data_IF_246698071351
#
_entry.id   IF_246698071351
#
_cell.length_a   1.000
_cell.length_b   1.000
_cell.length_c   1.000
_cell.angle_alpha   90.00
_cell.angle_beta   90.00
_cell.angle_gamma   90.00
#
_symmetry.space_group_name_H-M   'P 1'
#
loop_
_entity.id
_entity.type
_entity.pdbx_description
1 polymer ?
#
# COMPACT_ATOMS: atom_id res chain seq x y z
N UNK A 1 -30.94 -6.98 -13.41
CA UNK A 1 -29.60 -6.99 -12.70
C UNK A 1 -29.38 -6.45 -11.36
N UNK A 2 -28.48 -7.29 -10.65
CA UNK A 2 -28.39 -6.87 -8.69
C UNK A 2 -28.48 -5.86 -8.92
N UNK A 3 -29.28 -4.78 -7.08
CA UNK A 3 -29.22 -3.27 -6.98
C UNK A 3 -28.16 -3.32 -5.94
N UNK A 4 -27.48 -2.87 -6.12
CA UNK A 4 -26.75 -2.65 -4.65
C UNK A 4 -26.54 -1.15 -3.62
N UNK A 5 -26.60 -0.38 -2.98
CA UNK A 5 -26.86 0.53 -2.21
C UNK A 5 -25.46 1.34 -1.87
N UNK A 6 -24.60 0.37 -1.45
CA UNK A 6 -23.48 0.91 -1.10
C UNK A 6 -22.32 -0.93 -1.64
N UNK A 7 -21.44 -0.52 -2.51
CA UNK A 7 -20.90 -1.19 -3.26
C UNK A 7 -19.24 -0.87 -2.71
N UNK A 8 -18.52 -1.49 -2.01
CA UNK A 8 -17.45 -1.44 -1.45
C UNK A 8 -16.11 -2.17 -2.38
N UNK A 9 -15.11 -1.78 -2.85
CA UNK A 9 -14.11 -2.56 -4.07
C UNK A 9 -12.46 -2.59 -3.28
N UNK A 10 -12.63 -3.80 -2.70
CA UNK A 10 -11.64 -4.15 -2.01
C UNK A 10 -10.84 -4.50 -0.56
N UNK A 11 -10.80 -5.64 -0.10
CA UNK A 11 -10.73 -6.76 0.84
C UNK A 11 -9.56 -6.05 1.77
N UNK A 12 -8.66 -5.06 2.05
CA UNK A 12 -7.77 -4.42 3.01
C UNK A 12 -8.38 -3.62 3.89
N UNK A 13 -7.64 -2.83 4.68
CA UNK A 13 -7.95 -2.41 5.82
C UNK A 13 -9.02 -0.65 5.99
N UNK A 14 -8.77 -0.28 4.64
CA UNK A 14 -9.78 0.34 4.27
C UNK A 14 -11.23 0.36 3.67
N UNK A 15 -11.07 -1.07 2.99
CA UNK A 15 -12.42 -1.68 2.88
C UNK A 15 -13.29 -2.59 3.92
N UNK A 16 -12.90 -3.08 4.58
CA UNK A 16 -12.83 -3.72 5.74
C UNK A 16 -13.55 -2.62 6.92
N UNK A 17 -12.89 -1.19 7.35
CA UNK A 17 -13.46 -0.42 7.76
C UNK A 17 -14.87 0.34 7.48
N UNK A 18 -14.57 0.72 5.82
CA UNK A 18 -15.38 1.02 5.56
C UNK A 18 -16.92 0.39 5.43
N UNK A 19 -17.10 -1.20 5.28
CA UNK A 19 -17.67 -2.27 5.34
C UNK A 19 -18.39 -2.12 6.45
N UNK A 20 -17.67 -2.15 7.56
CA UNK A 20 -18.07 -1.96 9.57
C UNK A 20 -18.98 -0.87 9.31
N UNK A 21 -18.32 0.30 9.01
CA UNK A 21 -18.81 1.79 9.19
C UNK A 21 -20.55 1.89 8.64
N UNK A 22 -20.49 1.56 7.16
CA UNK A 22 -21.73 1.47 6.46
C UNK A 22 -22.84 0.54 7.32
N UNK A 23 -22.54 -0.94 7.56
CA UNK A 23 -23.28 -2.08 8.14
C UNK A 23 -24.38 -1.29 9.46
N UNK A 24 -22.90 -0.85 10.07
CA UNK A 24 -23.53 0.50 11.32
C UNK A 24 -24.45 1.52 10.88
N UNK A 25 -24.48 2.13 10.57
CA UNK A 25 -25.08 3.19 9.74
C UNK A 25 -26.85 2.37 9.02
N UNK A 26 -26.98 1.35 9.06
CA UNK A 26 -28.15 -0.09 8.09
C UNK A 26 -27.82 1.04 6.82
N UNK A 27 -27.08 0.72 6.18
CA UNK A 27 -26.63 0.50 4.72
C UNK A 27 -26.00 -1.12 4.81
N UNK A 28 -26.73 -1.60 4.14
CA UNK A 28 -26.29 -2.97 3.27
C UNK A 28 -25.36 -3.14 2.43
N UNK A 29 -23.90 -3.11 2.92
CA UNK A 29 -22.70 -2.68 2.27
C UNK A 29 -22.25 -4.25 1.21
N UNK A 30 -22.22 -4.11 0.13
CA UNK A 30 -21.99 -5.27 -0.29
C UNK A 30 -19.90 -5.15 -0.94
N UNK A 31 -19.18 -6.02 0.19
CA UNK A 31 -17.62 -5.98 -0.61
C UNK A 31 -17.26 -6.85 -1.41
N UNK A 32 -16.88 -6.60 -2.58
CA UNK A 32 -15.73 -7.47 -3.46
C UNK A 32 -14.18 -7.03 -2.66
N UNK A 33 -13.77 -8.49 -2.24
CA UNK A 33 -12.42 -8.73 -1.39
C UNK A 33 -11.23 -8.56 -2.38
N UNK A 34 -11.25 -8.75 -4.30
CA UNK A 34 -10.46 -8.98 -5.20
C UNK A 34 -9.58 -10.19 -4.88
N UNK A 35 -8.62 -10.09 -5.94
CA UNK A 35 -7.53 -11.09 -5.91
C UNK A 35 -6.92 -11.39 -4.77
N UNK A 36 -6.37 -10.39 -3.92
CA UNK A 36 -5.73 -10.65 -2.63
C UNK A 36 -6.23 -9.86 -1.33
N UNK A 37 -7.60 -10.98 -0.89
CA UNK A 37 -8.43 -10.68 0.33
C UNK A 37 -6.92 -10.25 1.80
N UNK A 38 -7.40 -8.93 2.49
CA UNK A 38 -6.82 -8.39 3.29
C UNK A 38 -5.68 -7.42 2.73
N UNK A 39 -5.46 -7.93 1.74
CA UNK A 39 -4.24 -7.17 0.42
C UNK A 39 -3.01 -6.69 1.41
N UNK A 40 -2.11 -5.36 1.33
CA UNK A 40 -0.66 -5.94 1.73
C UNK A 40 -0.08 -6.08 3.06
N UNK A 41 -1.47 -6.49 4.00
CA UNK A 41 -0.78 -6.74 5.14
C UNK A 41 -0.68 -8.42 5.31
N UNK A 42 -1.29 -9.06 4.51
CA UNK A 42 -1.36 -10.44 4.40
C UNK A 42 0.32 -10.94 3.79
N UNK A 43 1.05 -9.53 3.71
CA UNK A 43 2.58 -10.19 2.96
C UNK A 43 3.84 -9.87 4.42
N UNK A 44 3.08 -9.31 5.01
CA UNK A 44 3.75 -8.63 6.66
C UNK A 44 3.92 -9.77 7.60
N UNK A 45 4.55 -10.31 8.27
CA UNK A 45 4.64 -11.24 9.56
C UNK A 45 3.74 -10.89 10.84
N UNK A 46 4.51 -9.10 11.16
CA UNK A 46 4.46 -9.19 12.30
C UNK A 46 3.89 -7.23 12.35
N UNK A 47 2.45 -6.50 12.90
CA UNK A 47 2.57 -5.79 13.24
C UNK A 47 2.39 -4.91 14.25
N UNK A 48 3.47 -4.29 14.34
CA UNK A 48 3.42 -3.27 15.95
C UNK A 48 3.04 -1.87 15.71
N UNK A 49 2.61 -1.86 14.84
CA UNK A 49 2.17 -0.36 14.80
C UNK A 49 0.61 -0.17 14.83
N UNK A 50 -0.01 -0.70 14.40
CA UNK A 50 -1.96 -0.85 14.66
C UNK A 50 -1.89 -0.93 16.09
N UNK A 51 -2.87 0.38 16.45
CA UNK A 51 -2.88 0.31 18.00
C UNK A 51 -4.11 -0.96 18.52
N UNK A 52 -3.97 -0.99 19.45
CA UNK A 52 -4.92 -1.82 20.77
C UNK A 52 -3.94 -3.40 20.45
N UNK A 53 -3.28 -3.54 19.93
CA UNK A 53 -2.38 -5.01 20.28
C UNK A 53 -0.80 -4.37 21.34
N UNK A 54 -1.01 -4.81 22.15
CA UNK A 54 0.25 -4.54 23.21
C UNK A 54 1.42 -5.49 22.96
N UNK A 55 1.14 -6.56 22.55
CA UNK A 55 1.90 -7.18 22.12
C UNK A 55 2.01 -7.38 20.17
N UNK A 56 1.75 -6.90 19.37
CA UNK A 56 1.58 -6.61 18.16
C UNK A 56 0.73 -8.09 17.54
N UNK A 57 0.52 -8.04 16.69
CA UNK A 57 0.13 -9.05 15.76
C UNK A 57 0.15 -9.46 14.33
N UNK A 58 0.17 -10.60 14.01
CA UNK A 58 0.40 -10.91 12.77
C UNK A 58 -0.59 -10.31 11.81
N UNK A 59 -0.01 -9.70 10.57
CA UNK A 59 -1.23 -9.00 9.55
C UNK A 59 -1.89 -9.96 9.02
N UNK A 60 -2.15 -11.66 9.15
CA UNK A 60 -2.64 -12.29 8.81
C UNK A 60 -4.28 -12.42 10.03
N UNK A 61 -4.04 -12.54 11.22
CA UNK A 61 -4.41 -12.24 11.94
C UNK A 61 -5.75 -10.50 12.10
N UNK A 62 -4.75 -9.68 12.21
CA UNK A 62 -5.33 -8.67 11.99
C UNK A 62 -6.32 -8.41 10.97
N UNK A 63 -6.08 -8.75 9.58
CA UNK A 63 -7.12 -9.44 8.83
C UNK A 63 -8.30 -10.23 9.08
N UNK A 64 -8.29 -11.24 9.07
CA UNK A 64 -9.19 -12.14 9.31
C UNK A 64 -9.97 -11.35 10.62
N UNK A 65 -9.95 -10.89 12.07
CA UNK A 65 -10.42 -9.99 12.66
C UNK A 65 -10.67 -9.04 12.02
N UNK A 66 -10.57 -7.61 11.00
CA UNK A 66 -11.26 -6.66 10.48
C UNK A 66 -12.44 -7.59 9.74
N UNK A 67 -12.27 -8.48 9.14
CA UNK A 67 -13.15 -9.63 8.19
C UNK A 67 -14.06 -9.69 9.18
N UNK A 68 -14.24 -10.95 9.88
CA UNK A 68 -14.74 -11.61 10.63
C UNK A 68 -15.71 -10.39 11.27
N UNK A 69 -15.44 -9.06 12.00
CA UNK A 69 -16.21 -7.88 12.54
C UNK A 69 -16.95 -7.37 11.51
N UNK A 70 -16.79 -6.80 10.09
CA UNK A 70 -17.58 -6.78 8.96
C UNK A 70 -18.92 -7.73 8.76
N UNK A 71 -18.36 -8.87 8.81
CA UNK A 71 -19.18 -10.19 8.04
C UNK A 71 -20.58 -9.85 9.34
N UNK A 72 -19.76 -10.14 10.85
CA UNK A 72 -20.28 -10.00 11.76
C UNK A 72 -21.66 -8.83 11.81
N UNK A 73 -21.11 -7.79 11.66
CA UNK A 73 -22.09 -6.64 11.65
C UNK A 73 -22.90 -6.41 10.23
N UNK A 74 -23.12 -7.58 9.34
CA UNK A 74 -24.20 -7.72 8.53
C UNK A 74 -23.36 -6.97 7.12
N UNK A 75 -21.87 -6.77 6.56
CA UNK A 75 -21.93 -6.73 5.19
C UNK A 75 -21.97 -8.03 4.74
N UNK A 76 -22.13 -7.91 3.08
CA UNK A 76 -22.34 -9.17 2.69
C UNK A 76 -20.79 -9.56 1.57
N UNK A 77 -20.07 -10.18 2.57
CA UNK A 77 -19.33 -10.21 1.79
C UNK A 77 -18.57 -10.92 0.51
N UNK A 78 -17.72 -10.86 -0.43
CA UNK A 78 -18.00 -11.60 -1.98
C UNK A 78 -17.10 -11.98 -1.89
N UNK A 79 -16.43 -12.88 -2.47
CA UNK A 79 -15.01 -12.98 -3.59
C UNK A 79 -15.42 -12.59 -5.19
N UNK A 80 -13.99 -12.09 -5.59
CA UNK A 80 -14.44 -11.76 -7.11
C UNK A 80 -13.73 -10.62 -7.53
N UNK A 81 -13.25 -10.53 -8.65
CA UNK A 81 -12.55 -9.36 -8.87
C UNK A 81 -13.37 -8.15 -9.81
N UNK A 82 -13.50 -6.88 -9.58
CA UNK A 82 -13.81 -6.39 -10.28
C UNK A 82 -13.29 -6.05 -11.73
N UNK A 83 -13.43 -6.62 -12.67
CA UNK A 83 -13.06 -6.08 -14.36
C UNK A 83 -13.33 -5.51 -15.14
N UNK A 84 -14.69 -4.42 -14.58
CA UNK A 84 -14.78 -3.10 -15.26
C UNK A 84 -15.92 -2.38 -14.74
N UNK A 85 -15.70 -0.97 -15.05
CA UNK A 85 -17.20 -0.20 -14.21
C UNK A 85 -17.11 0.71 -14.93
N UNK A 86 -18.28 1.45 -15.46
CA UNK A 86 -19.39 2.26 -15.94
C UNK A 86 -19.47 3.24 -15.28
N UNK A 87 -18.70 4.65 -15.06
CA UNK A 87 -19.71 5.69 -13.79
C UNK A 87 -19.96 6.37 -14.19
N UNK A 88 -20.41 6.65 -16.12
CA UNK A 88 -20.86 7.88 -16.21
C UNK A 88 -22.52 8.47 -15.97
N UNK A 89 -23.23 7.47 -15.43
CA UNK A 89 -24.53 7.54 -14.75
C UNK A 89 -24.62 6.60 -13.82
N UNK A 90 -25.74 6.51 -12.52
CA UNK A 90 -26.23 6.23 -11.82
C UNK A 90 -27.82 5.30 -12.06
N UNK A 91 -27.41 4.36 -11.66
CA UNK A 91 -26.74 2.82 -10.60
C UNK A 91 -25.26 2.70 -11.71
N UNK A 92 -24.33 3.00 -10.94
CA UNK A 92 -23.02 2.64 -12.05
C UNK A 92 -23.26 1.39 -12.46
N UNK A 93 -22.43 0.69 -13.13
CA UNK A 93 -22.52 -0.43 -13.70
C UNK A 93 -20.99 -1.08 -13.36
N UNK A 94 -21.25 -2.18 -12.78
CA UNK A 94 -20.15 -2.78 -12.07
C UNK A 94 -19.85 -4.47 -12.80
N UNK A 95 -18.70 -5.07 -14.01
CA UNK A 95 -18.73 -6.08 -13.71
C UNK A 95 -17.53 -6.70 -13.10
N UNK A 96 -17.85 -8.32 -12.67
CA UNK A 96 -17.44 -9.06 -11.58
C UNK A 96 -16.55 -9.84 -12.49
N UNK A 97 -15.39 -10.66 -12.71
CA UNK A 97 -15.27 -11.55 -13.16
C UNK A 97 -15.16 -11.99 -14.67
N UNK A 98 -15.55 -11.02 -15.29
CA UNK A 98 -15.96 -10.70 -16.53
C UNK A 98 -16.80 -10.94 -17.16
N UNK A 99 -17.58 -11.33 -16.47
CA UNK A 99 -19.75 -11.73 -16.78
C UNK A 99 -20.43 -11.36 -15.87
N UNK A 100 -20.35 -11.25 -14.46
CA UNK A 100 -21.11 -11.04 -13.39
C UNK A 100 -21.48 -9.37 -13.24
N UNK A 101 -22.81 -8.68 -13.76
CA UNK A 101 -22.94 -7.43 -14.20
C UNK A 101 -23.91 -7.04 -12.76
N UNK A 102 -23.60 -5.97 -11.55
CA UNK A 102 -24.17 -5.81 -11.18
C UNK A 102 -24.74 -4.06 -10.93
N UNK A 103 -25.41 -3.26 -10.42
CA UNK A 103 -25.92 -1.82 -10.50
C UNK A 103 -25.50 -1.36 -8.88
N UNK A 104 -24.61 -0.52 -8.62
CA UNK A 104 -24.64 0.64 -7.24
C UNK A 104 -24.75 1.81 -7.73
N UNK A 105 -25.38 1.99 -6.57
CA UNK A 105 -25.99 3.46 -6.00
C UNK A 105 -24.70 4.61 -5.94
N UNK A 106 -23.72 3.83 -4.56
CA UNK A 106 -22.84 4.42 -4.47
C UNK A 106 -21.28 3.34 -4.29
N UNK A 107 -19.90 4.22 -4.86
CA UNK A 107 -19.49 3.27 -5.20
C UNK A 107 -17.75 3.90 -4.14
N UNK A 108 -17.30 2.61 -3.07
CA UNK A 108 -16.01 3.00 -2.29
C UNK A 108 -15.25 2.02 -3.01
N UNK A 109 -14.37 3.19 -3.08
CA UNK A 109 -12.89 2.80 -4.30
C UNK A 109 -11.73 2.46 -3.10
N UNK A 110 -11.13 1.32 -2.35
CA UNK A 110 -10.65 0.90 -1.62
C UNK A 110 -9.63 -0.06 -2.26
N UNK A 111 -8.90 -0.13 -3.45
CA UNK A 111 -8.10 -1.37 -4.10
C UNK A 111 -6.71 -1.12 -3.77
N UNK A 112 -6.80 -0.20 -3.27
CA UNK A 112 -4.92 -0.01 -2.51
C UNK A 112 -3.33 0.40 -3.56
N UNK A 113 -2.76 0.06 -3.04
CA UNK A 113 -1.77 0.75 -3.82
C UNK A 113 -0.34 -0.75 -3.74
N UNK A 114 0.01 -1.46 -5.09
CA UNK A 114 0.96 -2.47 -4.95
C UNK A 114 2.95 -1.70 -5.31
N UNK A 115 3.36 -2.19 -4.44
CA UNK A 115 5.00 -1.48 -4.01
C UNK A 115 5.32 -2.37 -5.55
N UNK A 116 6.60 -1.62 -5.67
CA UNK A 116 7.54 -1.75 -6.79
C UNK A 116 8.36 -2.61 -6.70
N UNK A 117 8.79 -3.93 -7.33
CA UNK A 117 9.99 -4.70 -7.09
C UNK A 117 11.16 -4.25 -8.15
N UNK A 118 12.04 -5.06 -8.11
CA UNK A 118 12.76 -5.18 -9.03
C UNK A 118 12.92 -6.16 -10.15
N UNK A 119 11.77 -7.20 -9.25
CA UNK A 119 11.47 -7.84 -10.43
C UNK A 119 12.91 -9.26 -10.16
N UNK A 120 13.39 -9.38 -9.47
CA UNK A 120 14.53 -10.66 -9.29
C UNK A 120 13.99 -11.40 -8.21
N UNK A 121 14.30 -12.58 -8.73
CA UNK A 121 13.67 -14.03 -8.05
C UNK A 121 13.96 -14.45 -6.51
N UNK A 122 15.44 -13.54 -6.44
CA UNK A 122 15.48 -13.56 -4.83
C UNK A 122 14.98 -12.60 -4.16
N UNK A 123 14.55 -11.39 -4.52
CA UNK A 123 13.60 -10.43 -3.99
C UNK A 123 12.27 -11.33 -3.48
N UNK A 124 11.50 -12.17 -3.98
CA UNK A 124 10.55 -13.01 -3.99
C UNK A 124 10.68 -13.73 -3.00
N UNK A 125 12.05 -14.56 -2.89
CA UNK A 125 12.68 -15.75 -2.07
C UNK A 125 12.50 -15.01 -0.52
N UNK A 126 12.97 -13.82 -0.43
CA UNK A 126 13.25 -13.50 0.57
C UNK A 126 11.95 -12.30 1.20
N UNK A 127 11.06 -12.13 0.79
CA UNK A 127 10.21 -11.19 1.30
C UNK A 127 9.65 -11.74 2.34
N UNK A 128 9.31 -10.89 3.62
CA UNK A 128 9.02 -11.31 4.81
C UNK A 128 10.52 -11.53 5.73
N UNK A 129 11.08 -11.83 5.12
CA UNK A 129 12.52 -12.84 5.44
C UNK A 129 13.34 -11.60 5.69
N UNK A 130 13.37 -10.37 5.34
CA UNK A 130 13.99 -9.31 5.23
C UNK A 130 14.23 -8.40 3.71
N UNK A 131 13.82 -8.46 2.95
CA UNK A 131 12.89 -8.07 1.64
C UNK A 131 11.57 -7.55 2.19
N UNK A 132 11.79 -6.01 2.48
CA UNK A 132 10.54 -4.92 2.10
C UNK A 132 10.33 -4.10 1.80
N UNK A 133 9.50 -3.37 1.22
CA UNK A 133 8.96 -2.16 0.43
C UNK A 133 8.32 -1.44 1.67
N UNK A 134 8.71 -1.06 3.27
CA UNK A 134 8.09 -0.08 4.01
C UNK A 134 8.99 -0.18 5.19
N UNK A 135 9.86 0.84 5.46
CA UNK A 135 10.80 1.44 6.36
C UNK A 135 9.75 1.30 7.27
N UNK A 136 8.90 2.53 7.19
CA UNK A 136 8.14 2.72 8.86
C UNK A 136 7.54 1.29 9.21
N UNK A 137 7.34 -0.09 8.49
CA UNK A 137 6.64 -0.89 8.79
C UNK A 137 7.68 -1.86 9.63
N UNK A 138 8.90 -1.97 8.91
CA UNK A 138 9.76 -3.18 9.01
C UNK A 138 10.95 -2.53 10.13
N UNK A 139 11.19 -1.31 9.59
CA UNK A 139 12.76 -1.18 10.36
C UNK A 139 12.99 -1.02 11.74
N UNK A 140 11.97 -0.68 12.67
CA UNK A 140 12.06 -1.57 13.71
C UNK A 140 13.17 -2.93 14.26
N UNK A 141 12.18 -3.78 13.34
CA UNK A 141 13.17 -5.63 14.02
C UNK A 141 14.86 -5.22 12.93
N UNK A 142 15.41 -3.96 12.63
CA UNK A 142 16.20 -3.54 12.06
C UNK A 142 17.48 -2.93 12.44
N UNK A 143 17.10 -2.82 13.85
CA UNK A 143 17.20 -1.72 14.88
C UNK A 143 19.04 -1.96 15.19
N UNK A 144 20.47 -1.25 14.81
CA UNK A 144 21.53 -1.47 15.10
C UNK A 144 22.25 -2.62 14.20
N UNK A 145 21.77 -2.89 13.17
CA UNK A 145 21.50 -3.74 11.96
C UNK A 145 22.14 -3.09 10.86
N UNK A 146 22.81 -3.49 10.22
CA UNK A 146 22.79 -3.19 8.69
C UNK A 146 21.67 -3.16 7.75
N UNK A 147 21.53 -2.10 7.03
CA UNK A 147 20.40 -2.20 6.33
C UNK A 147 21.27 -1.64 4.49
N UNK A 148 20.19 -2.42 3.35
CA UNK A 148 20.59 -1.59 2.04
C UNK A 148 18.96 -0.38 2.37
N UNK A 149 18.86 0.37 1.10
CA UNK A 149 17.69 1.20 0.62
C UNK A 149 17.61 1.35 -0.70
N UNK A 150 17.27 0.69 -1.83
CA UNK A 150 16.97 0.78 -3.31
C UNK A 150 16.19 2.03 -3.11
N UNK A 151 16.92 3.29 -4.33
CA UNK A 151 16.11 4.05 -5.01
C UNK A 151 16.94 5.40 -4.89
N UNK A 152 16.29 6.48 -5.30
CA UNK A 152 16.75 8.31 -5.00
C UNK A 152 16.15 9.07 -5.61
N UNK A 153 14.90 8.64 -5.16
CA UNK A 153 14.11 9.95 -4.85
C UNK A 153 13.55 10.15 -3.32
N UNK A 154 12.64 10.96 -2.97
CA UNK A 154 11.99 12.12 -2.29
C UNK A 154 11.99 10.73 -1.18
N UNK A 155 11.04 9.46 -1.27
CA UNK A 155 11.05 8.55 -0.44
C UNK A 155 12.08 7.96 0.09
N UNK A 156 13.12 7.64 -1.22
CA UNK A 156 14.08 6.94 -1.00
C UNK A 156 14.93 7.29 0.20
N UNK A 157 15.14 8.91 0.16
CA UNK A 157 15.61 9.55 1.21
C UNK A 157 15.11 9.76 2.59
N UNK A 158 13.93 9.41 2.32
CA UNK A 158 13.07 9.45 3.39
C UNK A 158 13.46 8.64 4.46
N UNK A 159 12.75 7.43 4.11
CA UNK A 159 13.80 5.91 4.07
C UNK A 159 14.59 6.07 4.64
N UNK A 160 15.65 5.85 3.78
CA UNK A 160 17.02 5.87 4.48
C UNK A 160 17.63 7.00 5.54
N UNK A 161 16.71 7.72 5.55
CA UNK A 161 17.09 8.84 6.88
C UNK A 161 16.67 8.30 8.14
N UNK A 162 15.11 7.70 7.84
CA UNK A 162 14.65 7.24 8.70
C UNK A 162 15.50 5.91 9.81
N UNK A 163 15.82 4.94 8.11
CA UNK A 163 16.26 3.50 8.94
C UNK A 163 17.65 3.91 8.99
N UNK A 164 18.23 5.10 9.37
CA UNK A 164 19.68 5.58 9.84
C UNK A 164 19.33 5.83 11.10
N UNK A 165 17.94 6.72 11.53
CA UNK A 165 17.87 7.28 13.23
C UNK A 165 17.63 5.44 13.87
N UNK A 166 17.59 4.07 13.86
CA UNK A 166 17.06 2.99 14.16
C UNK A 166 18.23 2.02 13.96
N UNK A 167 19.18 2.21 12.45
CA UNK A 167 20.18 0.57 12.37
C UNK A 167 21.56 1.27 12.42
N UNK A 168 22.44 0.33 12.30
CA UNK A 168 23.96 1.15 12.48
C UNK A 168 24.66 1.73 11.13
N UNK A 169 24.07 1.18 10.23
CA UNK A 169 24.53 1.78 8.78
C UNK A 169 23.51 1.29 7.63
N UNK A 170 23.33 2.08 6.96
CA UNK A 170 22.39 2.65 5.98
C UNK A 170 22.87 2.51 4.73
N UNK A 171 22.72 1.48 3.61
CA UNK A 171 23.00 1.67 2.21
C UNK A 171 22.26 2.38 1.35
N UNK A 172 22.38 3.21 0.67
CA UNK A 172 21.85 3.40 -0.62
C UNK A 172 22.45 3.56 -1.66
N UNK A 173 21.59 2.29 -2.48
CA UNK A 173 21.57 1.46 -3.89
C UNK A 173 21.10 2.55 -4.94
N UNK A 174 21.97 3.48 -5.48
CA UNK A 174 21.55 4.47 -6.06
C UNK A 174 22.07 3.86 -8.00
N UNK A 175 20.92 3.76 -9.08
CA UNK A 175 21.69 3.71 -10.37
C UNK A 175 22.21 4.57 -10.88
N UNK A 176 22.09 5.97 -10.38
CA UNK A 176 22.52 6.72 -11.39
C UNK A 176 23.73 7.33 -10.15
N UNK A 177 24.55 8.56 -10.54
CA UNK A 177 25.61 9.17 -10.04
C UNK A 177 24.80 10.60 -9.55
N UNK A 178 23.47 10.91 -9.40
CA UNK A 178 22.63 11.58 -9.08
C UNK A 178 21.60 11.39 -8.39
N UNK A 179 21.31 11.77 -6.94
CA UNK A 179 19.66 11.57 -6.48
C UNK A 179 18.73 12.62 -7.32
N UNK A 180 16.99 11.71 -7.44
CA UNK A 180 16.39 12.74 -7.72
C UNK A 180 15.78 13.27 -6.84
N UNK A 181 15.84 13.25 -5.56
CA UNK A 181 15.33 14.12 -4.40
C UNK A 181 15.13 15.38 -4.48
N UNK A 182 14.21 16.05 -3.65
CA UNK A 182 15.07 17.98 -3.52
C UNK A 182 16.17 17.79 -2.60
N UNK A 183 16.61 18.97 -3.05
CA UNK A 183 17.75 19.61 -2.05
C UNK A 183 17.76 19.15 -1.05
N UNK A 184 16.75 19.43 -0.43
CA UNK A 184 16.52 19.50 0.81
C UNK A 184 16.64 17.82 1.59
N UNK A 185 16.40 16.97 1.13
CA UNK A 185 16.15 15.56 0.94
C UNK A 185 17.84 15.01 0.93
N UNK A 186 18.49 15.62 -0.58
CA UNK A 186 19.84 15.19 -0.29
C UNK A 186 20.71 15.73 0.44
N UNK A 187 20.33 17.22 1.04
CA UNK A 187 21.01 17.78 2.26
C UNK A 187 21.30 16.66 3.02
N UNK A 188 19.83 16.18 3.53
CA UNK A 188 19.63 15.32 4.65
C UNK A 188 20.62 14.03 4.79
N UNK A 189 20.10 13.54 3.67
CA UNK A 189 21.19 12.10 3.67
C UNK A 189 22.73 12.74 3.59
N UNK A 190 23.49 13.62 3.12
CA UNK A 190 24.72 13.66 2.84
C UNK A 190 25.16 13.90 4.24
N UNK A 191 24.29 14.65 5.25
CA UNK A 191 24.17 15.05 6.52
C UNK A 191 24.05 13.72 7.74
N UNK A 192 23.80 12.81 7.11
CA UNK A 192 23.72 11.60 8.01
C UNK A 192 24.72 10.59 7.90
N UNK A 193 26.07 11.16 8.95
CA UNK A 193 27.14 10.16 9.25
C UNK A 193 26.88 8.50 8.79
N UNK A 194 25.95 7.63 8.77
CA UNK A 194 25.88 6.47 9.37
C UNK A 194 24.97 5.47 7.29
N UNK A 195 24.64 6.92 6.64
CA UNK A 195 24.32 6.42 5.33
C UNK A 195 25.23 6.81 4.11
N UNK A 196 25.50 5.27 3.97
CA UNK A 196 26.57 5.47 2.40
C UNK A 196 25.77 5.68 1.03
N UNK A 197 25.71 6.63 0.30
CA UNK A 197 25.44 6.09 -1.19
C UNK A 197 26.22 5.41 -2.05
N UNK A 198 26.07 4.26 -2.62
CA UNK A 198 27.07 3.40 -3.44
C UNK A 198 25.58 3.98 -4.81
N UNK A 199 27.00 4.72 -5.78
CA UNK A 199 26.43 5.10 -6.81
C UNK A 199 26.72 4.45 -8.13
N UNK A 200 25.47 4.65 -8.98
CA UNK A 200 25.84 3.90 -10.35
C UNK A 200 25.46 2.43 -10.02
N UNK A 201 24.99 2.00 -9.44
CA UNK A 201 24.72 0.35 -8.72
C UNK A 201 23.29 0.23 -9.12
N UNK A 202 23.07 -1.14 -9.44
CA UNK A 202 22.25 -1.97 -9.60
C UNK A 202 22.44 -3.31 -8.71
N UNK A 203 21.13 -3.62 -7.94
CA UNK A 203 21.09 -4.57 -7.61
C UNK A 203 20.92 -5.80 -8.45
N UNK A 204 21.68 -6.89 -8.37
CA UNK A 204 21.70 -8.04 -9.54
C UNK A 204 20.61 -9.26 -8.75
N UNK A 205 21.14 -9.61 -7.52
CA UNK A 205 20.78 -10.25 -6.64
C UNK A 205 20.48 -9.95 -5.15
N UNK A 206 19.87 -10.30 -4.18
CA UNK A 206 19.54 -10.46 -2.38
C UNK A 206 20.12 -11.54 -2.22
N UNK A 207 21.59 -11.64 -1.11
CA UNK A 207 21.62 -13.02 -0.95
C UNK A 207 21.06 -12.92 0.54
N UNK A 208 21.34 -14.40 1.06
CA UNK A 208 20.48 -14.89 2.31
C UNK A 208 20.27 -16.57 2.29
N UNK A 209 20.61 -16.65 3.51
CA UNK A 209 20.22 -18.15 4.10
C UNK A 209 18.75 -18.47 4.56
N UNK A 210 19.03 -19.83 5.10
CA UNK A 210 17.51 -19.94 5.83
C UNK A 210 16.76 -19.28 6.43
N UNK A 211 17.41 -18.26 7.32
CA UNK A 211 16.94 -16.74 8.22
C UNK A 211 16.42 -15.86 7.25
N UNK A 212 17.14 -15.92 6.41
CA UNK A 212 16.62 -14.21 5.47
C UNK A 212 18.08 -13.26 4.82
N UNK A 213 17.83 -12.53 4.46
CA UNK A 213 18.68 -11.46 3.80
C UNK A 213 19.90 -11.84 4.99
N UNK A 214 21.06 -11.60 4.48
CA UNK A 214 22.88 -11.88 4.71
C UNK A 214 23.67 -10.46 3.88
N UNK A 215 22.81 -10.21 2.59
CA UNK A 215 23.29 -9.50 1.97
C UNK A 215 23.04 -9.40 0.65
N UNK A 216 23.55 -8.48 -0.39
CA UNK A 216 23.09 -8.06 -1.86
C UNK A 216 24.61 -8.02 -2.80
N UNK A 217 24.06 -8.43 -3.72
CA UNK A 217 25.25 -8.87 -5.20
C UNK A 217 24.98 -7.32 -5.55
N UNK A 218 25.26 -6.79 -6.13
CA UNK A 218 25.44 -5.19 -6.69
C UNK A 218 26.69 -5.52 -7.97
N UNK A 219 26.29 -4.53 -9.11
CA UNK A 219 26.82 -4.38 -10.82
C UNK A 219 26.76 -3.03 -10.65
N UNK A 220 27.76 -2.35 -10.22
CA UNK A 220 28.84 -1.33 -10.53
C UNK A 220 28.42 -0.76 -12.12
N UNK A 221 28.28 0.20 -12.88
CA UNK A 221 28.64 0.62 -14.22
C UNK A 221 29.31 0.43 -15.03
N UNK A 222 30.39 0.56 -14.38
CA UNK A 222 31.84 0.17 -15.13
C UNK A 222 31.91 -1.43 -15.40
N UNK A 223 31.38 -2.06 -14.90
CA UNK A 223 31.60 -3.74 -14.82
C UNK A 223 31.69 -4.50 -13.46
N UNK A 224 32.04 -4.16 -12.60
CA UNK A 224 32.41 -3.85 -11.66
C UNK A 224 31.04 -4.98 -10.37
N UNK A 225 31.50 -6.10 -10.25
CA UNK A 225 30.10 -7.33 -9.46
C UNK A 225 31.07 -7.40 -7.66
N UNK A 226 30.33 -6.73 -7.07
CA UNK A 226 30.66 -6.71 -5.43
C UNK A 226 29.40 -6.84 -4.33
N UNK A 227 29.81 -7.71 -3.70
CA UNK A 227 28.36 -7.77 -2.52
C UNK A 227 29.05 -7.19 -1.29
N UNK A 228 27.57 -6.65 -0.36
CA UNK A 228 27.19 -6.16 0.70
C UNK A 228 27.20 -6.76 0.93
N UNK A 229 27.64 -6.35 2.61
CA UNK A 229 26.67 -7.57 3.50
C UNK A 229 25.86 -6.54 4.90
N UNK A 230 24.81 -7.32 4.56
CA UNK A 230 23.37 -6.41 5.29
C UNK A 230 22.28 -7.55 5.72
N UNK A 231 21.64 -7.31 7.05
CA UNK A 231 20.58 -7.75 7.14
C UNK A 231 18.96 -7.82 6.69
N UNK A 232 18.89 -6.14 5.99
CA UNK A 232 17.34 -5.65 5.73
C UNK A 232 18.28 -5.53 4.29
N UNK A 233 17.27 -5.31 2.79
CA UNK A 233 16.94 -4.92 1.95
C UNK A 233 15.71 -3.98 1.77
N UNK A 234 15.67 -2.73 2.16
CA UNK A 234 14.49 -2.11 1.73
C UNK A 234 14.44 -1.53 0.30
N UNK A 235 13.10 -1.08 -0.51
CA UNK A 235 12.80 -1.37 -2.08
C UNK A 235 11.96 0.22 -2.01
N UNK A 236 12.65 1.08 -2.11
CA UNK A 236 12.19 2.42 -2.26
C UNK A 236 11.98 3.00 -3.55
N UNK A 237 11.53 2.37 -4.60
CA UNK A 237 11.08 2.50 -5.85
C UNK A 237 9.90 3.15 -6.31
N UNK A 238 9.01 3.39 -5.45
CA UNK A 238 7.44 3.94 -5.44
C UNK A 238 6.65 2.74 -5.61
N UNK A 239 5.32 3.17 -5.48
CA UNK A 239 4.53 2.35 -5.76
C UNK A 239 3.44 2.59 -6.23
N UNK A 240 2.23 1.40 -7.10
CA UNK A 240 1.31 1.69 -8.06
C UNK A 240 -0.10 1.54 -7.59
N UNK A 241 -0.87 2.71 -7.85
CA UNK A 241 -1.85 2.65 -6.72
C UNK A 241 -2.75 2.47 -7.84
N UNK A 242 -3.68 0.69 -7.38
CA UNK A 242 -4.76 0.14 -7.49
C UNK A 242 -5.62 0.63 -8.57
N UNK A 243 -5.34 1.86 -9.14
CA UNK A 243 -6.46 3.01 -9.70
C UNK A 243 -6.90 2.59 -11.09
N UNK A 244 -6.22 2.00 -12.08
CA UNK A 244 -6.44 1.81 -13.52
C UNK A 244 -7.89 1.44 -13.89
N UNK A 245 -8.22 0.30 -13.56
CA UNK A 245 -10.00 0.18 -13.78
C UNK A 245 -10.62 1.37 -13.76
N UNK A 246 -10.48 2.68 -13.17
CA UNK A 246 -11.21 3.68 -12.89
C UNK A 246 -11.05 5.00 -13.58
N UNK A 247 -9.68 4.92 -14.08
CA UNK A 247 -9.37 6.18 -14.58
C UNK A 247 -9.49 7.31 -15.46
N UNK A 248 -10.39 6.30 -16.64
CA UNK A 248 -11.38 6.92 -17.69
C UNK A 248 -12.65 7.84 -16.69
N UNK A 249 -13.03 7.50 -15.73
CA UNK A 249 -14.00 8.18 -14.81
C UNK A 249 -13.82 9.11 -13.54
N UNK A 250 -12.33 8.38 -12.80
CA UNK A 250 -12.31 9.48 -11.40
C UNK A 250 -10.82 10.47 -12.07
N UNK A 251 -10.32 11.34 -11.35
CA UNK A 251 -9.52 12.14 -11.31
C UNK A 251 -8.64 11.68 -11.09
N UNK A 252 -7.25 11.27 -11.25
CA UNK A 252 -5.75 10.68 -10.52
C UNK A 252 -4.70 12.12 -10.75
N UNK A 253 -3.59 11.92 -9.91
CA UNK A 253 -2.39 12.41 -10.46
C UNK A 253 -1.25 11.71 -11.41
N UNK A 254 -0.22 12.32 -11.29
CA UNK A 254 0.50 11.91 -12.07
C UNK A 254 0.94 10.90 -12.13
N UNK A 255 0.68 10.32 -10.67
CA UNK A 255 1.54 8.97 -9.79
C UNK A 255 0.33 7.49 -10.15
N UNK A 256 -0.92 8.43 -10.43
CA UNK A 256 -1.71 7.49 -10.60
C UNK A 256 -2.90 7.59 -9.41
N UNK A 257 -2.55 8.02 -8.52
CA UNK A 257 -3.51 7.84 -7.18
C UNK A 257 -5.01 9.01 -7.41
N UNK A 258 -5.65 8.11 -7.42
CA UNK A 258 -7.46 9.13 -6.77
C UNK A 258 -7.52 10.05 -6.43
N UNK A 259 -7.60 11.78 -7.06
CA UNK A 259 -7.71 12.43 -6.16
C UNK A 259 -9.01 12.54 -5.56
N UNK A 260 -8.90 13.20 -4.39
CA UNK A 260 -10.13 13.18 -3.15
C UNK A 260 -10.02 14.86 -3.30
N UNK A 261 -11.32 15.48 -2.51
CA UNK A 261 -11.68 16.96 -2.41
C UNK A 261 -10.76 17.40 -1.30
N UNK A 262 -9.48 16.67 -0.49
CA UNK A 262 -8.82 16.45 0.54
C UNK A 262 -9.10 16.64 1.90
N UNK A 263 -10.60 17.04 1.91
CA UNK A 263 -11.41 17.12 3.23
C UNK A 263 -11.99 15.63 3.66
N UNK A 264 -12.51 15.18 2.82
CA UNK A 264 -13.77 14.49 2.17
C UNK A 264 -12.94 13.07 1.28
N UNK A 265 -13.90 11.79 1.30
CA UNK A 265 -13.39 10.97 0.41
C UNK A 265 -13.89 10.75 -1.12
N UNK A 266 -14.68 12.12 -1.22
CA UNK A 266 -14.97 12.36 -2.79
C UNK A 266 -14.30 12.58 -3.88
N UNK A 267 -14.44 11.94 -4.84
CA UNK A 267 -14.03 12.24 -6.10
C UNK A 267 -14.95 13.24 -6.87
N UNK A 268 -14.06 12.89 -7.98
CA UNK A 268 -15.10 13.76 -8.84
C UNK A 268 -16.41 13.10 -9.54
N UNK A 269 -16.21 12.03 -9.45
CA UNK A 269 -17.41 11.48 -9.95
C UNK A 269 -18.89 11.18 -8.30
N UNK A 270 -20.01 12.05 -8.70
CA UNK A 270 -20.73 12.31 -7.57
C UNK A 270 -21.01 10.68 -6.80
N UNK A 271 -21.18 10.26 -6.11
CA UNK A 271 -21.49 8.98 -5.58
C UNK A 271 -20.23 8.51 -5.39
N UNK A 272 -19.25 8.19 -5.98
CA UNK A 272 -17.63 7.62 -5.97
C UNK A 272 -17.14 8.24 -4.77
N UNK A 273 -16.40 7.36 -3.81
CA UNK A 273 -15.48 7.37 -2.87
C UNK A 273 -14.00 6.83 -2.94
N UNK A 274 -13.29 7.46 -2.77
CA UNK A 274 -12.21 6.58 -2.49
C UNK A 274 -11.26 6.38 -0.87
N UNK A 275 -10.90 5.32 -0.80
CA UNK A 275 -10.09 5.37 0.33
C UNK A 275 -8.48 4.47 0.33
N UNK A 276 -8.17 4.32 1.71
CA UNK A 276 -7.07 3.53 1.90
C UNK A 276 -5.88 4.18 0.55
N UNK A 277 -4.53 3.22 0.29
CA UNK A 277 -3.48 3.37 -0.13
C UNK A 277 -3.87 4.36 -1.63
N UNK A 278 -5.04 3.63 -2.17
CA UNK A 278 -5.01 4.19 -3.74
C UNK A 278 -5.50 5.91 -3.83
N UNK A 279 -5.74 6.24 -2.77
CA UNK A 279 -5.98 7.63 -2.58
C UNK A 279 -4.72 9.08 -1.89
N UNK A 280 -3.55 7.64 -0.97
CA UNK A 280 -3.00 8.02 -0.37
C UNK A 280 -1.50 7.58 -0.93
N UNK A 281 -1.07 8.68 -1.35
CA UNK A 281 0.66 9.01 -2.05
C UNK A 281 1.56 8.71 -0.80
N UNK A 282 0.93 8.92 0.30
CA UNK A 282 2.14 9.89 1.40
C UNK A 282 2.52 8.43 2.30
N UNK A 283 1.46 8.40 2.96
CA UNK A 283 1.79 7.42 4.69
C UNK A 283 1.35 6.20 4.15
N UNK A 284 0.39 5.57 3.58
CA UNK A 284 0.58 4.12 3.14
C UNK A 284 0.66 3.54 4.32
N UNK A 285 -0.10 3.62 5.44
CA UNK A 285 -0.24 2.73 6.93
C UNK A 285 -1.82 1.98 6.56
N UNK A 286 -1.87 0.86 7.46
CA UNK A 286 -3.38 0.15 7.87
C UNK A 286 -3.91 1.26 8.70
N UNK A 287 -3.51 1.83 9.42
CA UNK A 287 -4.39 2.97 10.72
C UNK A 287 -4.82 3.88 9.62
N UNK A 288 -3.72 4.17 8.82
CA UNK A 288 -4.11 5.61 7.69
C UNK A 288 -5.49 4.92 6.76
N UNK A 289 -5.36 3.84 6.21
CA UNK A 289 -5.97 3.60 5.53
C UNK A 289 -7.45 3.23 5.77
N UNK A 290 -7.49 2.36 7.61
CA UNK A 290 -8.42 2.20 7.92
C UNK A 290 -9.35 3.58 8.38
N UNK A 291 -9.03 4.88 8.94
CA UNK A 291 -9.59 5.83 8.79
C UNK A 291 -9.93 6.99 7.67
N UNK A 292 -9.27 6.13 6.71
CA UNK A 292 -9.83 6.74 5.54
C UNK A 292 -11.16 5.81 5.02
N UNK A 293 -11.33 5.07 4.93
CA UNK A 293 -12.37 3.78 5.05
C UNK A 293 -13.37 4.35 5.98
N UNK A 294 -13.15 4.54 7.06
CA UNK A 294 -14.62 5.21 7.79
C UNK A 294 -14.85 6.66 7.12
N UNK A 295 -13.82 7.22 7.05
CA UNK A 295 -14.67 8.49 6.46
C UNK A 295 -15.35 8.47 4.78
N UNK A 296 -14.86 7.27 4.30
CA UNK A 296 -15.55 7.05 2.55
C UNK A 296 -17.37 6.22 3.62
N UNK A 297 -17.00 5.76 4.58
CA UNK A 297 -18.41 5.54 4.71
C UNK A 297 -19.39 6.27 5.10
N UNK A 298 -18.94 7.07 5.73
CA UNK A 298 -19.50 8.20 6.31
C UNK A 298 -20.43 9.35 5.45
N UNK A 299 -18.97 9.52 4.25
CA UNK A 299 -19.48 10.47 3.16
C UNK A 299 -20.55 9.33 2.28
N UNK A 300 -20.85 8.29 1.81
CA UNK A 300 -21.60 7.53 1.46
C UNK A 300 -22.62 7.11 1.86
N UNK A 301 -23.14 7.16 3.63
CA UNK A 301 -24.24 7.00 4.18
C UNK A 301 -25.15 8.49 4.20
N UNK A 302 -23.79 9.62 4.04
CA UNK A 302 -24.60 11.02 3.70
C UNK A 302 -25.15 10.92 2.71
N UNK A 303 -24.41 10.79 1.40
CA UNK A 303 -24.95 10.77 0.11
C UNK A 303 -26.10 10.13 0.23
N UNK A 304 -26.16 9.39 0.39
CA UNK A 304 -27.88 7.89 0.04
C UNK A 304 -28.82 8.89 0.97
N UNK A 305 -28.54 9.39 2.08
CA UNK A 305 -29.73 9.95 2.96
C UNK A 305 -30.06 11.53 2.32
N UNK A 306 -29.07 11.74 1.40
CA UNK A 306 -29.71 13.14 0.81
C UNK A 306 -30.61 12.88 -0.50
N UNK A 307 -31.00 11.19 -1.30
CA UNK A 307 -31.58 11.20 -2.24
C UNK A 307 -33.16 10.35 -1.75
#
# INVERSE_FOLDING_TARGET
MEKIDCLIIGGGPAGYTAAIYASRANIAPVLYEGAQPGGQLTTTTDIENYPGFENGISGQQLVDSMKAQAVRLGTDMRTGTVTSADLSERPFKIVIDGTHEIEAQTLIIATGATAKYLGLPSEEKYRGLGVSACATCDGFFYRKKTVAVVGGGDTACEEATYLAGLCKKVYMIVRRDVLRASEAMQDRVKNTENIEVLWNCNTQEVLGDEYGVTGARLLRKDGEVFDIAIDGFFLAIGHHPNSDLFREWVAVDKEGYIITDGKTSKTNVEGVFAAGDVQDPLYRQAITAAASGCRAALDAEKFLKMQ
#
